data_IF_390106335031
#
_entry.id   IF_390106335031
#
_cell.length_a   1.000
_cell.length_b   1.000
_cell.length_c   1.000
_cell.angle_alpha   90.00
_cell.angle_beta   90.00
_cell.angle_gamma   90.00
#
_symmetry.space_group_name_H-M   'P 1'
#
loop_
_entity.id
_entity.type
_entity.pdbx_description
1 polymer ?
#
# COMPACT_ATOMS: atom_id res chain seq x y z
N UNK A 1 8.65 3.23 20.44
CA UNK A 1 7.53 2.35 18.99
C UNK A 1 8.10 1.69 18.27
N UNK A 2 7.63 0.71 17.81
CA UNK A 2 7.57 -0.73 16.99
C UNK A 2 7.67 -0.05 15.41
N UNK A 3 9.12 -0.34 14.82
CA UNK A 3 9.39 -0.07 13.61
C UNK A 3 8.06 -0.59 13.10
N UNK A 4 7.87 -0.26 11.96
CA UNK A 4 6.54 -0.58 10.87
C UNK A 4 7.15 -1.81 9.91
N UNK A 5 6.60 -2.83 9.80
CA UNK A 5 7.13 -4.23 8.90
C UNK A 5 6.48 -3.88 7.45
N UNK A 6 7.28 -3.39 6.48
CA UNK A 6 7.09 -2.94 5.45
C UNK A 6 7.14 -4.04 4.56
N UNK A 7 6.28 -3.83 3.44
CA UNK A 7 5.92 -5.64 2.26
C UNK A 7 5.53 -4.73 1.52
N UNK A 8 6.82 -5.33 -0.02
CA UNK A 8 6.52 -5.17 -1.06
C UNK A 8 5.58 -5.96 -1.38
N UNK A 9 5.19 -6.04 -2.64
CA UNK A 9 4.28 -6.59 -3.63
C UNK A 9 5.07 -7.71 -4.76
N UNK A 10 4.82 -9.21 -4.46
CA UNK A 10 5.19 -9.94 -5.20
C UNK A 10 5.42 -9.75 -6.28
N UNK A 11 4.78 -8.78 -6.96
CA UNK A 11 4.49 -8.15 -8.61
C UNK A 11 5.68 -7.52 -9.14
N UNK A 12 6.33 -6.75 -7.90
CA UNK A 12 7.24 -5.96 -7.61
C UNK A 12 8.49 -6.60 -8.53
N UNK A 13 9.14 -6.65 -9.75
CA UNK A 13 10.44 -6.90 -10.38
C UNK A 13 11.49 -5.85 -10.13
N UNK A 14 12.52 -6.62 -9.87
CA UNK A 14 13.74 -5.60 -9.40
C UNK A 14 14.08 -4.72 -11.19
N UNK A 15 13.80 -4.79 -11.93
CA UNK A 15 14.02 -3.55 -13.01
C UNK A 15 13.01 -2.87 -13.02
N UNK A 16 11.55 -3.07 -13.02
CA UNK A 16 10.68 -2.31 -13.43
C UNK A 16 9.69 -1.98 -12.45
N UNK A 17 9.72 -0.55 -11.38
CA UNK A 17 8.41 -0.23 -10.79
C UNK A 17 7.93 -0.76 -9.84
N UNK A 18 8.55 -0.87 -8.65
CA UNK A 18 8.70 -0.77 -7.45
C UNK A 18 7.59 0.85 -6.84
N UNK A 19 7.13 1.13 -6.92
CA UNK A 19 6.16 2.24 -6.51
C UNK A 19 6.06 2.46 -5.19
N UNK A 20 5.26 1.50 -4.54
CA UNK A 20 4.49 1.45 -3.10
C UNK A 20 4.99 0.44 -2.37
N UNK A 21 5.14 0.51 -0.61
CA UNK A 21 5.11 -0.73 0.38
C UNK A 21 3.94 0.16 1.28
N UNK A 22 3.77 -1.67 1.95
CA UNK A 22 2.42 -1.23 2.70
C UNK A 22 3.14 -1.71 3.95
N UNK A 23 2.63 -1.55 5.50
CA UNK A 23 2.68 -1.64 6.98
C UNK A 23 1.57 -1.50 7.42
N UNK A 24 0.94 -3.05 8.46
CA UNK A 24 0.25 -2.67 8.89
C UNK A 24 0.33 -1.99 10.60
N UNK A 25 -0.49 -1.04 11.07
CA UNK A 25 0.26 -0.64 11.85
C UNK A 25 -0.94 -0.60 13.17
N UNK A 26 -1.55 -1.68 13.10
CA UNK A 26 -3.01 -1.81 14.15
C UNK A 26 -4.26 -1.02 13.39
N UNK A 27 -4.73 -0.27 14.10
CA UNK A 27 -6.52 0.13 13.11
C UNK A 27 -5.66 1.05 11.43
N UNK A 28 -4.62 1.66 11.18
CA UNK A 28 -4.23 1.86 10.29
C UNK A 28 -3.54 0.79 9.03
N UNK A 29 -3.40 1.29 7.93
CA UNK A 29 -2.70 0.58 6.94
C UNK A 29 -1.52 1.74 6.41
N UNK A 30 -0.54 2.06 6.30
CA UNK A 30 0.44 2.91 6.09
C UNK A 30 0.96 2.39 4.45
N UNK A 31 1.05 3.47 3.56
CA UNK A 31 1.52 3.58 2.88
C UNK A 31 2.91 4.69 2.01
N UNK A 32 4.17 3.81 1.46
CA UNK A 32 5.04 5.29 1.49
C UNK A 32 5.77 4.57 -0.17
N UNK A 33 5.84 4.90 -0.67
CA UNK A 33 6.91 5.02 -2.26
C UNK A 33 8.30 4.21 -1.86
N UNK A 34 8.59 2.93 -2.16
CA UNK A 34 9.80 2.61 -2.22
C UNK A 34 10.86 3.35 -2.61
N UNK A 35 11.16 4.22 -3.13
CA UNK A 35 12.13 5.22 -3.95
C UNK A 35 12.39 6.08 -2.73
N UNK A 36 11.75 6.59 -2.04
CA UNK A 36 11.79 7.38 -1.16
C UNK A 36 11.26 6.95 0.47
N UNK A 37 11.95 5.70 0.78
CA UNK A 37 11.54 5.32 2.46
C UNK A 37 11.92 6.41 3.72
N UNK A 38 12.27 7.63 3.42
CA UNK A 38 12.87 8.30 4.44
C UNK A 38 11.68 9.54 4.76
N UNK A 39 10.65 9.79 3.16
CA UNK A 39 9.64 10.89 3.48
C UNK A 39 8.39 10.31 3.96
N UNK A 40 7.59 11.19 4.37
CA UNK A 40 6.83 11.20 5.32
C UNK A 40 5.75 10.33 3.97
N UNK A 41 4.63 9.23 5.09
CA UNK A 41 4.27 8.11 4.63
C UNK A 41 2.58 8.16 4.78
N UNK A 42 1.81 7.88 4.21
CA UNK A 42 -0.07 8.49 3.94
C UNK A 42 0.00 7.27 4.69
N UNK A 43 -1.28 7.10 5.63
CA UNK A 43 -2.03 6.56 6.27
C UNK A 43 -3.49 6.59 6.18
N UNK A 44 -3.44 5.23 6.26
CA UNK A 44 -5.32 5.03 5.94
C UNK A 44 -6.07 3.90 6.91
N UNK A 45 -7.75 4.02 7.22
CA UNK A 45 -8.20 2.72 7.95
C UNK A 45 -8.11 1.64 7.57
N UNK A 46 -7.63 0.52 8.01
CA UNK A 46 -8.08 -1.12 7.71
C UNK A 46 -9.12 -0.85 7.37
N UNK A 47 -10.22 -0.12 7.66
CA UNK A 47 -11.73 -0.64 7.27
C UNK A 47 -11.65 0.50 5.34
N UNK A 48 -11.11 1.44 5.08
CA UNK A 48 -10.93 1.70 3.76
C UNK A 48 -10.43 1.09 2.98
N UNK A 49 -9.04 0.63 3.70
CA UNK A 49 -8.16 -0.44 2.81
C UNK A 49 -8.90 -1.51 2.25
N UNK A 50 -9.79 -2.01 2.97
CA UNK A 50 -10.66 -3.78 2.59
C UNK A 50 -11.11 -3.29 1.55
N UNK A 51 -12.20 -2.11 1.91
CA UNK A 51 -13.39 -1.24 0.77
C UNK A 51 -12.43 -1.70 -0.56
N UNK A 52 -11.25 -0.39 -0.69
CA UNK A 52 -10.54 -0.01 -1.19
C UNK A 52 -10.24 -1.17 -2.37
N UNK A 53 -9.37 -2.12 -2.03
CA UNK A 53 -9.02 -3.36 -2.06
C UNK A 53 -10.23 -4.27 -3.07
N UNK A 54 -11.43 -4.67 -2.14
CA UNK A 54 -12.74 -5.18 -2.57
C UNK A 54 -12.78 -4.85 -3.56
N UNK A 55 -12.99 -3.41 -3.95
CA UNK A 55 -13.64 -2.87 -4.89
C UNK A 55 -13.33 -3.10 -6.23
N UNK A 56 -11.48 -3.04 -5.95
CA UNK A 56 -10.81 -3.10 -7.56
C UNK A 56 -10.68 -4.61 -7.95
N UNK A 57 -10.77 -5.79 -6.59
CA UNK A 57 -10.84 -6.78 -7.40
C UNK A 57 -12.25 -7.22 -7.50
N UNK A 58 -13.57 -6.69 -7.14
CA UNK A 58 -14.48 -7.35 -8.10
C UNK A 58 -14.90 -6.23 -9.29
N UNK A 59 -14.19 -5.09 -10.07
CA UNK A 59 -14.32 -4.58 -10.79
C UNK A 59 -14.98 -3.51 -10.79
N UNK A 60 -15.76 -3.20 -9.29
CA UNK A 60 -16.22 -1.96 -9.37
C UNK A 60 -15.64 -0.35 -9.14
N UNK A 61 -13.75 -0.51 -9.28
CA UNK A 61 -12.82 0.25 -9.35
C UNK A 61 -12.01 -0.13 -10.55
N UNK A 62 -12.20 0.53 -11.88
CA UNK A 62 -11.77 0.08 -13.11
C UNK A 62 -10.43 1.42 -12.53
N UNK A 63 -9.13 1.03 -12.93
CA UNK A 63 -8.05 1.68 -12.94
C UNK A 63 -7.99 2.64 -14.33
N UNK A 64 -8.85 2.29 -15.43
CA UNK A 64 -8.51 3.13 -16.36
C UNK A 64 -9.54 3.73 -17.52
N UNK A 65 -10.32 4.15 -16.24
CA UNK A 65 -11.30 5.13 -16.30
C UNK A 65 -10.83 6.28 -16.65
#
# INVERSE_FOLDING_TARGET
MSEPKWRKSSYSEASANACVEMAETGPLIALRDSKHPDLPWATVSRRAWAEFTGALSSGLLHPEA
#
